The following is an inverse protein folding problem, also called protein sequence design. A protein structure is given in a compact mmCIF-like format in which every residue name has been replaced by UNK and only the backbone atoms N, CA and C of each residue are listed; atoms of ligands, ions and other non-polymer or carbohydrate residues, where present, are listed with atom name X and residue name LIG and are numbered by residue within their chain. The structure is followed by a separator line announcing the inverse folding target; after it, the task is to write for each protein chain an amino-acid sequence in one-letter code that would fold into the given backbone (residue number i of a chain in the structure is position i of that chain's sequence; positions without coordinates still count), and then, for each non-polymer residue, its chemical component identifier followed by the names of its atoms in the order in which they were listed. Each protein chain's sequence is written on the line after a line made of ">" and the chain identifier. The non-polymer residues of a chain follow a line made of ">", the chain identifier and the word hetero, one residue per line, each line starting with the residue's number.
data_IF_984321512278
#
_entry.id   IF_984321512278
#
_cell.length_a   1.000
_cell.length_b   1.000
_cell.length_c   1.000
_cell.angle_alpha   90.00
_cell.angle_beta   90.00
_cell.angle_gamma   90.00
#
_symmetry.space_group_name_H-M   'P 1'
#
loop_
_entity.id
_entity.type
_entity.pdbx_description
1 polymer ?
#
# COMPACT_ATOMS: atom_id res chain seq x y z
N UNK A 1 2.17 28.05 -31.30
CA UNK A 1 3.02 27.07 -30.58
C UNK A 1 4.12 26.45 -30.95
N UNK A 2 4.35 25.29 -31.37
CA UNK A 2 5.28 24.69 -31.99
C UNK A 2 6.29 25.00 -32.57
N UNK A 3 5.96 26.10 -33.85
CA UNK A 3 6.04 26.61 -34.63
C UNK A 3 6.67 28.08 -34.10
N UNK A 4 6.89 28.63 -33.53
CA UNK A 4 6.82 29.75 -32.39
C UNK A 4 8.23 29.37 -31.94
N UNK A 5 8.29 28.18 -31.00
CA UNK A 5 9.64 27.97 -30.31
C UNK A 5 10.39 27.16 -30.96
N UNK A 6 10.61 27.00 -31.99
CA UNK A 6 11.44 26.69 -33.51
C UNK A 6 12.33 28.19 -33.96
N UNK A 7 11.27 29.26 -34.05
CA UNK A 7 11.65 29.81 -34.60
C UNK A 7 12.79 30.97 -33.46
N UNK A 8 12.69 30.67 -31.74
CA UNK A 8 13.37 31.26 -31.53
C UNK A 8 14.77 30.64 -30.90
N UNK A 9 14.86 29.13 -31.57
CA UNK A 9 16.18 28.35 -31.49
C UNK A 9 16.51 28.64 -32.33
N UNK A 10 16.36 29.40 -33.91
CA UNK A 10 16.45 29.75 -35.09
C UNK A 10 16.55 28.71 -35.98
N UNK A 11 16.23 27.45 -35.88
CA UNK A 11 15.21 26.57 -36.67
C UNK A 11 14.00 27.09 -37.41
N UNK A 12 13.98 26.94 -38.48
CA UNK A 12 13.32 27.14 -39.59
C UNK A 12 12.09 26.25 -39.69
N UNK A 13 11.05 26.52 -38.97
CA UNK A 13 9.58 25.41 -38.92
C UNK A 13 9.06 24.87 -40.09
N UNK A 14 9.45 23.75 -39.83
CA UNK A 14 9.03 22.95 -41.29
C UNK A 14 7.15 22.87 -41.34
N UNK A 15 6.89 23.24 -41.97
CA UNK A 15 5.08 22.82 -42.28
C UNK A 15 4.91 21.75 -43.20
N UNK A 16 4.02 21.07 -42.12
CA UNK A 16 3.71 19.62 -42.42
C UNK A 16 2.09 19.80 -42.67
N UNK A 17 1.53 19.16 -43.79
CA UNK A 17 0.22 18.96 -43.89
C UNK A 17 -0.44 17.91 -43.08
N UNK A 18 -1.21 18.00 -42.02
CA UNK A 18 -1.35 17.30 -40.42
C UNK A 18 -2.70 16.72 -41.04
N UNK A 19 -3.08 16.01 -41.28
CA UNK A 19 -4.73 15.31 -41.24
C UNK A 19 -5.13 15.93 -40.65
N UNK A 20 -6.34 16.35 -40.95
CA UNK A 20 -7.67 17.25 -40.05
C UNK A 20 -8.54 16.09 -39.71
N UNK A 21 -9.08 16.20 -38.38
CA UNK A 21 -10.22 15.31 -38.17
C UNK A 21 -11.49 16.29 -37.66
N UNK A 22 -12.57 15.19 -37.83
CA UNK A 22 -13.70 16.25 -37.07
C UNK A 22 -13.65 16.48 -35.79
N UNK A 23 -13.91 17.90 -35.55
CA UNK A 23 -14.05 18.58 -34.04
C UNK A 23 -15.05 18.02 -33.87
N UNK A 24 -14.96 17.40 -32.87
CA UNK A 24 -16.41 16.90 -32.11
C UNK A 24 -17.02 17.41 -30.69
N UNK A 25 -17.94 18.47 -30.47
CA UNK A 25 -18.44 18.91 -29.56
C UNK A 25 -18.47 18.46 -28.56
N UNK A 26 -17.59 18.19 -27.23
CA UNK A 26 -17.66 17.38 -26.02
C UNK A 26 -18.46 17.77 -24.96
N UNK A 27 -19.43 17.31 -24.48
CA UNK A 27 -20.17 17.75 -23.22
C UNK A 27 -19.21 17.39 -21.99
N UNK A 28 -19.58 17.97 -20.99
CA UNK A 28 -18.65 18.51 -19.54
C UNK A 28 -18.46 16.95 -19.37
N UNK A 29 -17.38 16.65 -18.68
CA UNK A 29 -17.00 15.07 -17.88
C UNK A 29 -17.98 15.24 -16.80
N UNK A 30 -18.75 14.42 -17.11
CA UNK A 30 -19.82 13.88 -15.53
C UNK A 30 -19.02 12.82 -14.91
N UNK A 31 -18.85 12.52 -13.61
CA UNK A 31 -18.27 11.69 -13.00
C UNK A 31 -19.55 10.77 -12.48
N UNK A 32 -19.60 9.22 -12.73
CA UNK A 32 -20.85 8.46 -12.53
C UNK A 32 -19.82 7.47 -11.54
N UNK A 33 -20.60 7.58 -9.93
CA UNK A 33 -19.82 6.67 -8.98
C UNK A 33 -21.20 5.40 -8.76
N UNK A 34 -22.48 5.59 -9.84
CA UNK A 34 -23.19 4.92 -8.96
C UNK A 34 -23.81 4.49 -10.29
N UNK A 35 -24.34 3.55 -11.01
CA UNK A 35 -25.17 3.36 -12.20
C UNK A 35 -26.45 2.94 -11.32
N UNK A 36 -27.85 3.72 -11.52
CA UNK A 36 -29.13 3.00 -11.46
C UNK A 36 -29.47 2.04 -11.84
N UNK A 37 -30.13 1.15 -11.08
CA UNK A 37 -30.75 0.03 -11.58
C UNK A 37 -31.90 0.36 -12.58
N UNK A 38 -32.16 -0.27 -13.51
CA UNK A 38 -33.58 -0.33 -14.07
C UNK A 38 -34.59 -0.94 -14.47
N UNK A 39 -35.60 -1.03 -15.37
CA UNK A 39 -36.41 -2.21 -15.65
C UNK A 39 -35.95 -3.31 -16.68
N UNK A 40 -34.92 -2.79 -17.02
CA UNK A 40 -34.28 -3.46 -18.01
C UNK A 40 -33.21 -4.16 -17.76
N UNK A 41 -32.01 -3.28 -16.92
CA UNK A 41 -30.95 -3.81 -15.57
C UNK A 41 -31.53 -4.10 -14.01
N UNK A 42 -32.04 -5.21 -13.83
CA UNK A 42 -32.36 -4.89 -12.40
C UNK A 42 -31.01 -4.61 -11.57
N UNK A 43 -30.87 -3.47 -10.62
CA UNK A 43 -29.77 -3.37 -9.66
C UNK A 43 -29.23 -4.79 -9.18
N UNK A 44 -27.55 -5.23 -9.71
CA UNK A 44 -27.19 -6.45 -9.14
C UNK A 44 -26.38 -5.82 -7.84
N UNK A 45 -25.57 -6.44 -7.22
CA UNK A 45 -24.09 -5.88 -6.67
C UNK A 45 -23.57 -4.73 -7.39
N UNK A 46 -23.17 -3.82 -6.63
CA UNK A 46 -22.22 -3.19 -6.67
C UNK A 46 -21.04 -3.08 -6.24
N UNK A 47 -19.91 -3.85 -6.69
CA UNK A 47 -18.64 -3.90 -5.56
C UNK A 47 -17.67 -2.84 -5.79
N UNK A 48 -17.42 -2.11 -4.94
CA UNK A 48 -16.91 -1.21 -4.89
C UNK A 48 -15.05 -1.31 -4.14
N UNK A 49 -14.89 -2.40 -3.54
CA UNK A 49 -14.14 -3.24 -3.17
C UNK A 49 -14.26 -4.40 -3.67
N UNK A 50 -13.33 -5.05 -4.52
CA UNK A 50 -13.20 -6.87 -5.07
C UNK A 50 -12.84 -7.55 -3.87
N UNK A 51 -11.89 -7.04 -3.49
CA UNK A 51 -10.65 -7.92 -2.10
C UNK A 51 -11.71 -8.34 -1.22
N UNK A 52 -12.23 -7.26 -0.64
CA UNK A 52 -13.33 -7.25 0.85
C UNK A 52 -14.79 -7.38 0.75
N UNK A 53 -15.41 -7.70 -0.94
CA UNK A 53 -16.36 -7.61 -1.29
C UNK A 53 -18.13 -6.63 -0.80
N UNK A 54 -16.77 -5.46 -0.31
CA UNK A 54 -17.47 -4.17 -0.27
C UNK A 54 -18.65 -3.61 -1.18
N UNK A 55 -19.59 -3.18 -1.13
CA UNK A 55 -20.53 -2.86 -2.22
C UNK A 55 -21.10 -1.64 -2.37
N UNK A 56 -21.12 -0.54 -2.91
CA UNK A 56 -22.48 0.30 -2.91
C UNK A 56 -22.86 0.39 -1.48
N UNK A 57 -24.32 -0.51 -1.81
CA UNK A 57 -25.33 -0.83 -0.44
C UNK A 57 -24.31 -0.66 0.80
N UNK A 58 -23.55 -1.47 1.59
CA UNK A 58 -22.55 -1.30 2.28
C UNK A 58 -22.56 0.29 3.07
N UNK A 59 -21.65 1.10 1.81
CA UNK A 59 -21.14 2.62 2.41
C UNK A 59 -22.48 3.24 2.69
N UNK A 60 -23.60 2.92 1.54
CA UNK A 60 -24.80 3.86 2.24
C UNK A 60 -25.65 3.54 3.30
N UNK A 61 -25.42 1.95 3.93
CA UNK A 61 -25.92 1.77 4.98
C UNK A 61 -24.75 2.22 5.82
N UNK A 62 -23.80 2.44 5.90
CA UNK A 62 -22.84 3.08 6.83
C UNK A 62 -23.18 4.78 7.32
N UNK A 63 -23.62 5.05 5.75
CA UNK A 63 -24.31 6.61 6.14
C UNK A 63 -25.29 6.92 6.54
N UNK A 64 -26.53 5.72 6.37
CA UNK A 64 -27.51 5.77 7.35
C UNK A 64 -27.57 5.68 8.51
N UNK A 65 -26.51 4.96 8.82
CA UNK A 65 -26.23 4.50 10.51
C UNK A 65 -25.73 5.92 11.28
N UNK A 66 -25.63 7.21 10.31
CA UNK A 66 -24.61 8.38 11.18
C UNK A 66 -23.16 7.89 10.72
N UNK A 67 -22.76 7.41 9.92
CA UNK A 67 -21.28 7.14 9.68
C UNK A 67 -20.81 8.38 8.56
N UNK A 68 -20.16 9.62 8.71
CA UNK A 68 -19.78 10.85 8.26
C UNK A 68 -17.90 10.65 7.79
N UNK A 69 -17.64 10.48 8.16
CA UNK A 69 -15.66 10.09 8.28
C UNK A 69 -15.33 9.51 7.16
N UNK A 70 -14.89 9.30 6.20
CA UNK A 70 -14.23 8.37 5.48
C UNK A 70 -13.60 7.32 6.69
N UNK A 71 -12.63 7.37 7.15
CA UNK A 71 -12.58 6.79 8.24
C UNK A 71 -12.83 5.95 8.85
N UNK A 72 -14.22 6.63 9.22
CA UNK A 72 -15.02 5.30 10.18
C UNK A 72 -15.82 4.34 9.26
N UNK A 73 -16.43 4.82 8.02
CA UNK A 73 -16.91 4.11 7.04
C UNK A 73 -16.11 2.90 6.17
N UNK A 74 -14.92 3.52 6.35
CA UNK A 74 -13.41 2.23 5.94
C UNK A 74 -13.53 1.13 6.97
N UNK A 75 -13.60 1.41 8.48
CA UNK A 75 -13.27 0.53 9.47
C UNK A 75 -14.65 -0.15 9.59
N UNK A 76 -15.77 0.51 9.20
CA UNK A 76 -17.15 -0.66 9.48
C UNK A 76 -17.63 -1.41 8.17
N UNK A 77 -16.74 -0.87 6.76
CA UNK A 77 -16.86 -1.75 5.42
C UNK A 77 -16.04 -2.24 5.29
N UNK A 78 -14.60 -2.22 5.55
CA UNK A 78 -13.53 -2.88 5.26
C UNK A 78 -12.99 -2.12 4.29
N UNK A 79 -13.79 -1.19 3.51
CA UNK A 79 -13.11 -0.50 2.26
C UNK A 79 -11.76 -0.50 2.32
N UNK A 80 -10.77 -1.06 0.95
CA UNK A 80 -9.63 -0.62 1.09
C UNK A 80 -8.72 -0.74 2.19
N UNK A 81 -9.26 -2.15 2.63
CA UNK A 81 -8.30 -2.99 3.81
C UNK A 81 -7.35 -4.10 3.18
N UNK A 82 -7.67 -4.17 1.48
CA UNK A 82 -7.15 -5.35 0.79
C UNK A 82 -5.81 -4.99 0.56
N UNK A 83 -5.11 -6.32 0.35
CA UNK A 83 -3.68 -6.13 -0.40
C UNK A 83 -3.22 -4.78 -1.81
N UNK A 84 -4.11 -4.62 -1.85
CA UNK A 84 -4.16 -3.19 -3.28
C UNK A 84 -3.75 -2.17 -2.37
N UNK A 85 -4.31 -1.90 -1.15
CA UNK A 85 -4.63 -0.91 0.04
C UNK A 85 -5.60 0.12 -0.65
N UNK A 86 -7.00 -0.32 -1.20
CA UNK A 86 -8.08 0.46 -1.97
C UNK A 86 -7.10 1.24 -2.77
N UNK A 87 -6.62 0.89 -3.77
CA UNK A 87 -5.95 1.60 -5.10
C UNK A 87 -6.96 1.52 -5.88
N UNK A 88 -7.85 0.64 -5.65
CA UNK A 88 -9.26 0.69 -6.88
C UNK A 88 -10.26 0.86 -6.32
N UNK A 89 -10.29 0.73 -5.16
CA UNK A 89 -12.04 1.64 -4.23
C UNK A 89 -11.93 2.71 -3.46
N UNK A 90 -10.85 3.57 -3.10
CA UNK A 90 -10.92 3.87 -2.10
C UNK A 90 -11.68 5.62 -2.74
N UNK A 91 -11.52 5.70 -3.70
CA UNK A 91 -12.11 6.66 -4.92
C UNK A 91 -13.42 6.58 -5.17
N UNK A 92 -13.75 5.79 -5.24
CA UNK A 92 -15.30 5.26 -5.99
C UNK A 92 -15.53 5.32 -3.92
N UNK A 93 -15.40 4.63 -3.40
CA UNK A 93 -15.97 4.87 -2.02
C UNK A 93 -16.32 6.10 -1.29
N UNK A 94 -15.43 6.90 -1.39
CA UNK A 94 -15.55 7.97 -1.01
C UNK A 94 -16.18 9.07 -1.40
N UNK A 95 -16.56 9.08 -3.25
CA UNK A 95 -17.05 9.57 -3.51
C UNK A 95 -18.87 9.11 -3.83
N UNK A 96 -19.14 7.96 -3.25
CA UNK A 96 -20.45 7.39 -2.46
C UNK A 96 -20.64 7.87 -1.68
N UNK A 97 -19.66 7.94 -0.46
CA UNK A 97 -20.26 8.62 0.63
C UNK A 97 -20.18 10.08 0.36
N UNK A 98 -19.73 10.98 0.00
CA UNK A 98 -20.08 12.24 -0.59
C UNK A 98 -21.24 12.50 -1.09
N UNK A 99 -21.97 11.34 -2.29
CA UNK A 99 -22.96 11.41 -2.98
C UNK A 99 -24.50 11.08 -1.82
N UNK A 100 -23.88 9.91 -1.01
CA UNK A 100 -25.02 9.94 0.55
C UNK A 100 -25.33 11.00 1.48
N UNK A 101 -24.22 11.78 1.53
CA UNK A 101 -24.14 12.39 2.03
C UNK A 101 -24.54 14.05 1.99
N UNK A 102 -25.06 14.48 0.52
CA UNK A 102 -24.56 15.92 -0.10
C UNK A 102 -23.91 16.51 -0.12
N UNK A 103 -22.75 15.86 -0.04
CA UNK A 103 -21.38 16.80 0.20
C UNK A 103 -20.53 16.39 -1.30
N UNK A 104 -19.37 17.47 -1.15
CA UNK A 104 -18.24 17.54 -2.49
C UNK A 104 -18.12 16.28 -2.42
N UNK A 105 -17.06 15.62 -2.50
CA UNK A 105 -15.38 14.76 -2.78
C UNK A 105 -14.80 15.06 -1.66
N UNK A 106 -14.19 16.45 -1.98
CA UNK A 106 -13.26 17.57 -1.40
C UNK A 106 -13.91 17.72 0.45
N UNK A 107 -14.80 17.89 0.54
CA UNK A 107 -15.51 17.84 1.71
C UNK A 107 -14.76 16.58 3.02
N UNK A 108 -15.57 14.92 2.04
CA UNK A 108 -14.93 14.10 2.98
C UNK A 108 -13.91 13.80 3.03
N UNK A 109 -12.57 14.28 2.38
CA UNK A 109 -11.46 13.90 2.45
C UNK A 109 -11.05 12.69 2.37
N UNK A 110 -9.26 12.45 1.82
CA UNK A 110 -8.68 11.11 1.52
C UNK A 110 -8.47 10.82 3.16
N UNK A 111 -8.18 9.46 2.87
CA UNK A 111 -7.97 8.45 4.13
C UNK A 111 -6.08 8.91 4.19
N UNK A 112 -5.70 8.44 5.18
CA UNK A 112 -4.57 8.50 5.24
C UNK A 112 -2.90 7.64 4.91
N UNK A 113 -2.28 7.84 3.85
CA UNK A 113 -0.85 7.11 3.23
C UNK A 113 -0.03 6.78 3.73
N UNK A 114 0.27 5.65 4.00
CA UNK A 114 1.28 4.94 5.15
C UNK A 114 1.97 4.16 4.09
N UNK A 115 3.48 3.97 4.35
CA UNK A 115 4.64 3.00 3.58
C UNK A 115 4.00 1.50 4.26
N UNK A 116 4.32 0.67 3.76
CA UNK A 116 5.10 0.88 2.14
C UNK A 116 3.70 1.17 1.30
N UNK A 117 4.15 1.54 -0.22
CA UNK A 117 3.69 1.83 -0.92
C UNK A 117 2.63 0.05 -1.65
N UNK A 118 3.16 -0.80 -1.86
CA UNK A 118 2.88 -2.05 -2.46
C UNK A 118 3.50 -2.38 -1.03
N UNK A 119 3.07 -4.08 -0.26
CA UNK A 119 3.45 -4.98 -0.03
C UNK A 119 4.83 -5.31 0.00
N UNK A 120 5.91 -5.30 1.29
CA UNK A 120 7.30 -6.18 0.63
C UNK A 120 7.62 -7.28 2.15
N UNK A 121 8.45 -8.33 1.48
CA UNK A 121 8.32 -9.70 2.02
C UNK A 121 9.20 -9.16 3.95
N UNK A 122 8.85 -10.20 4.92
CA UNK A 122 9.64 -9.65 6.04
C UNK A 122 11.15 -10.12 5.67
N UNK A 123 11.49 -11.08 5.20
CA UNK A 123 13.09 -11.39 4.51
C UNK A 123 13.77 -10.27 3.60
N UNK A 124 12.54 -9.51 3.17
CA UNK A 124 13.66 -8.62 2.38
C UNK A 124 14.05 -7.40 3.34
N UNK A 125 12.93 -7.30 4.88
CA UNK A 125 13.24 -6.27 5.98
C UNK A 125 13.98 -6.69 6.41
N UNK A 126 14.06 -8.00 7.08
CA UNK A 126 15.31 -8.73 7.52
C UNK A 126 16.69 -8.42 7.18
N UNK A 127 16.74 -8.71 5.37
CA UNK A 127 17.96 -8.51 4.98
C UNK A 127 18.95 -9.44 5.40
N UNK A 128 20.17 -9.44 5.34
CA UNK A 128 21.43 -10.19 6.17
C UNK A 128 21.35 -10.56 7.70
N UNK A 129 20.48 -9.80 8.51
CA UNK A 129 20.17 -10.03 9.57
C UNK A 129 19.53 -11.52 10.31
N UNK A 130 20.15 -12.16 9.76
CA UNK A 130 19.58 -13.72 9.77
C UNK A 130 20.59 -15.49 9.87
N UNK A 131 20.53 -16.07 10.77
CA UNK A 131 21.37 -16.95 11.69
C UNK A 131 22.28 -16.78 12.53
N UNK A 132 23.22 -17.66 12.56
CA UNK A 132 23.64 -17.32 14.29
C UNK A 132 24.65 -16.38 13.86
N UNK A 133 25.31 -16.38 12.95
CA UNK A 133 26.55 -15.07 13.23
C UNK A 133 26.01 -14.22 13.06
N UNK A 134 24.92 -13.66 12.09
CA UNK A 134 24.54 -12.38 11.30
C UNK A 134 23.51 -11.16 12.23
N UNK A 135 22.61 -12.63 12.85
CA UNK A 135 21.23 -12.11 13.63
C UNK A 135 21.98 -10.79 14.49
N UNK A 136 23.06 -10.92 15.80
CA UNK A 136 23.27 -10.51 16.40
C UNK A 136 24.84 -11.05 16.91
N UNK A 137 25.50 -9.63 16.51
CA UNK A 137 26.99 -9.78 16.79
C UNK A 137 27.52 -10.64 17.68
N UNK A 138 28.37 -12.09 17.96
CA UNK A 138 28.90 -12.78 18.38
C UNK A 138 30.52 -11.94 19.15
N UNK A 139 30.32 -11.88 20.31
CA UNK A 139 32.08 -11.20 20.68
C UNK A 139 32.66 -12.34 21.67
N UNK A 140 34.13 -12.36 21.19
CA UNK A 140 34.86 -13.73 21.64
C UNK A 140 36.24 -12.42 22.65
N UNK A 141 36.77 -13.57 23.41
CA UNK A 141 37.66 -12.61 23.91
C UNK A 141 39.19 -13.09 23.37
N UNK A 142 40.20 -12.89 23.51
CA UNK A 142 41.57 -13.34 22.85
C UNK A 142 41.38 -14.55 23.63
N UNK A 143 41.07 -15.00 24.19
CA UNK A 143 41.63 -16.67 25.02
C UNK A 143 40.19 -17.52 24.16
N UNK A 144 39.27 -17.24 22.81
CA UNK A 144 38.01 -18.00 23.35
C UNK A 144 38.83 -19.55 22.27
N UNK A 145 39.83 -19.44 21.35
CA UNK A 145 40.49 -20.81 20.74
C UNK A 145 40.79 -21.70 21.60
N UNK A 146 41.62 -21.10 22.61
CA UNK A 146 42.22 -21.74 24.20
C UNK A 146 40.86 -22.37 24.82
N UNK A 147 39.75 -22.10 24.70
CA UNK A 147 38.83 -22.57 25.87
C UNK A 147 38.05 -23.51 24.46
N UNK A 148 37.58 -23.57 23.52
CA UNK A 148 37.52 -24.36 22.40
C UNK A 148 38.00 -25.20 22.26
N UNK A 149 39.36 -25.27 22.74
CA UNK A 149 40.45 -26.34 22.03
C UNK A 149 40.36 -27.31 23.71
N UNK A 150 39.86 -26.76 24.58
CA UNK A 150 40.42 -27.25 26.09
C UNK A 150 38.67 -27.67 26.28
N UNK A 151 37.60 -27.60 24.66
CA UNK A 151 36.38 -27.94 25.35
C UNK A 151 35.16 -27.61 26.31
N UNK A 152 35.36 -25.90 26.66
CA UNK A 152 34.53 -25.35 26.97
C UNK A 152 33.01 -25.29 26.59
N UNK A 153 32.17 -25.73 27.78
CA UNK A 153 30.47 -25.50 27.41
C UNK A 153 30.76 -23.75 27.43
N UNK A 154 29.72 -23.14 26.43
CA UNK A 154 29.03 -21.62 26.02
C UNK A 154 28.15 -21.14 27.06
N UNK A 155 28.28 -19.97 27.47
CA UNK A 155 26.72 -19.68 27.52
C UNK A 155 27.15 -17.83 26.92
N UNK A 156 25.65 -17.69 26.69
CA UNK A 156 25.52 -16.21 26.24
C UNK A 156 25.49 -15.09 26.79
N UNK A 157 25.74 -14.41 27.43
CA UNK A 157 26.23 -13.53 28.34
C UNK A 157 26.27 -12.06 27.46
N UNK A 158 25.10 -11.97 27.15
CA UNK A 158 24.65 -10.72 26.06
C UNK A 158 25.38 -11.14 24.74
N UNK A 159 26.20 -10.44 24.03
CA UNK A 159 26.43 -10.80 23.05
C UNK A 159 27.74 -11.33 22.83
N UNK A 160 28.53 -11.73 24.34
CA UNK A 160 29.51 -12.41 24.78
C UNK A 160 29.52 -13.98 24.27
N UNK A 161 30.54 -14.77 23.74
CA UNK A 161 30.22 -16.25 23.70
C UNK A 161 31.30 -16.35 25.53
N UNK A 162 30.99 -16.75 26.62
CA UNK A 162 31.75 -16.77 27.44
C UNK A 162 31.67 -18.35 27.72
N UNK A 163 33.01 -19.09 28.34
CA UNK A 163 32.85 -20.19 28.79
C UNK A 163 32.13 -20.41 30.37
N UNK A 164 31.30 -21.40 29.91
CA UNK A 164 30.47 -21.75 31.09
C UNK A 164 30.62 -22.67 32.02
N UNK A 165 31.42 -23.57 31.54
CA UNK A 165 32.09 -24.58 32.01
C UNK A 165 33.29 -25.61 31.64
N UNK A 166 33.59 -26.31 32.29
CA UNK A 166 34.71 -27.26 31.15
C UNK A 166 34.57 -28.68 31.43
N UNK A 167 33.92 -29.75 30.69
CA UNK A 167 33.56 -31.03 31.27
C UNK A 167 34.92 -31.65 31.28
N UNK A 168 35.13 -32.29 32.42
CA UNK A 168 35.75 -33.57 32.25
C UNK A 168 35.29 -34.49 32.26
N UNK A 169 36.14 -35.85 31.58
CA UNK A 169 35.53 -37.17 30.91
C UNK A 169 35.52 -37.92 31.80
N UNK A 170 34.00 -38.28 31.88
CA UNK A 170 33.14 -38.83 32.58
C UNK A 170 32.34 -38.26 34.31
N UNK A 171 32.65 -36.83 34.36
CA UNK A 171 32.01 -36.68 35.22
C UNK A 171 30.28 -35.94 34.65
N UNK A 172 29.71 -36.43 35.60
CA UNK A 172 28.31 -35.69 35.44
C UNK A 172 27.56 -34.61 35.57
#
# INVERSE_FOLDING_TARGET
>A
MASEALRQVGIDPVTMDTPSTAQHNEAPLRALWSIPGDRVMPSGKKFVDYQNDTTEADIRLAAREGYRSIEHVKRYTALGFGTDQGKLGNVNGMAILADALGQSPSAIGTTTYRPNYTPVTFGAIAGRAVGETLFDPIRRTPMHEWHVENGAVFEDVGQWKRPWYYPLPGGG
#
